data_IF_989335120450
#
_entry.id   IF_989335120450
#
_cell.length_a   1.000
_cell.length_b   1.000
_cell.length_c   1.000
_cell.angle_alpha   90.00
_cell.angle_beta   90.00
_cell.angle_gamma   90.00
#
_symmetry.space_group_name_H-M   'P 1'
#
loop_
_entity.id
_entity.type
_entity.pdbx_description
1 polymer ?
#
# COMPACT_ATOMS: atom_id res chain seq x y z
N UNK A 1 -43.07 27.12 -37.12
CA UNK A 1 -42.71 25.86 -36.55
C UNK A 1 -41.72 25.28 -35.95
N UNK A 2 -41.28 25.28 -34.54
CA UNK A 2 -41.23 24.69 -33.73
C UNK A 2 -40.28 23.18 -34.23
N UNK A 3 -39.40 22.48 -33.33
CA UNK A 3 -39.19 22.73 -31.81
C UNK A 3 -37.97 22.90 -31.16
N UNK A 4 -37.54 22.88 -30.15
CA UNK A 4 -36.82 22.66 -29.28
C UNK A 4 -36.74 21.16 -28.97
N UNK A 5 -35.95 20.43 -28.21
CA UNK A 5 -35.81 19.51 -27.16
C UNK A 5 -34.51 18.89 -27.18
N UNK A 6 -33.77 19.65 -26.20
CA UNK A 6 -33.06 18.70 -24.66
C UNK A 6 -32.41 17.72 -24.51
N UNK A 7 -31.31 17.82 -24.30
CA UNK A 7 -30.42 17.78 -23.19
C UNK A 7 -30.33 15.76 -22.84
N UNK A 8 -29.30 15.06 -23.11
CA UNK A 8 -29.34 13.66 -22.77
C UNK A 8 -27.42 13.19 -22.41
N UNK A 9 -26.90 14.12 -21.41
CA UNK A 9 -25.15 13.87 -21.28
C UNK A 9 -25.53 12.94 -19.92
N UNK A 10 -25.04 11.89 -20.64
CA UNK A 10 -24.72 10.36 -19.80
C UNK A 10 -23.63 10.78 -18.99
N UNK A 11 -24.31 11.14 -17.53
CA UNK A 11 -22.36 11.03 -16.68
C UNK A 11 -21.76 9.53 -16.51
N UNK A 12 -21.19 9.23 -16.70
CA UNK A 12 -20.38 8.16 -16.44
C UNK A 12 -19.73 8.78 -15.17
N UNK A 13 -20.01 8.34 -14.02
CA UNK A 13 -19.81 8.58 -12.96
C UNK A 13 -18.14 7.67 -12.26
N UNK A 14 -17.64 8.44 -12.61
CA UNK A 14 -15.73 8.00 -12.24
C UNK A 14 -15.88 7.56 -10.68
N UNK A 15 -15.88 7.00 -10.03
CA UNK A 15 -16.15 7.23 -8.79
C UNK A 15 -14.19 6.99 -8.19
N UNK A 16 -13.24 8.22 -8.21
CA UNK A 16 -12.32 8.46 -7.96
C UNK A 16 -12.30 8.13 -6.50
N UNK A 17 -11.16 7.37 -5.63
CA UNK A 17 -11.43 7.24 -4.45
C UNK A 17 -9.89 7.98 -4.14
N UNK A 18 -11.04 9.30 -3.38
CA UNK A 18 -10.28 10.33 -2.76
C UNK A 18 -9.28 9.97 -1.27
N UNK A 19 -8.09 10.17 -1.48
CA UNK A 19 -7.62 9.79 -0.32
C UNK A 19 -7.56 11.24 0.98
N UNK A 20 -7.92 11.65 2.17
CA UNK A 20 -8.32 12.09 3.00
C UNK A 20 -7.17 11.60 4.26
N UNK A 21 -6.45 12.59 5.17
CA UNK A 21 -5.90 12.52 5.88
C UNK A 21 -6.55 12.43 7.10
N UNK A 22 -5.92 11.56 7.64
CA UNK A 22 -6.85 11.35 9.87
C UNK A 22 -5.19 11.63 10.52
N UNK A 23 -5.30 12.47 11.27
CA UNK A 23 -4.58 12.74 12.64
C UNK A 23 -3.64 11.90 13.04
N UNK A 24 -2.69 12.21 13.11
CA UNK A 24 -1.70 11.00 13.74
C UNK A 24 -1.52 11.55 15.14
N UNK A 25 -2.05 10.64 16.12
CA UNK A 25 -2.25 10.40 17.46
C UNK A 25 -0.46 10.14 17.94
N UNK A 26 0.04 10.76 18.90
CA UNK A 26 1.66 10.89 18.92
C UNK A 26 1.46 9.55 20.14
N UNK A 27 2.41 9.09 20.03
CA UNK A 27 2.77 7.46 20.76
C UNK A 27 4.24 7.76 21.34
N UNK A 28 4.49 8.03 22.29
CA UNK A 28 6.31 8.28 22.84
C UNK A 28 6.48 7.15 23.29
N UNK A 29 7.78 6.50 22.96
CA UNK A 29 8.68 5.50 23.11
C UNK A 29 9.67 5.70 23.61
N UNK A 30 10.15 4.98 24.70
CA UNK A 30 11.37 5.31 25.58
C UNK A 30 11.94 3.86 25.93
N UNK A 31 13.57 3.66 25.45
CA UNK A 31 14.40 2.59 25.40
C UNK A 31 13.71 1.37 24.87
N UNK A 32 14.66 0.02 24.48
CA UNK A 32 16.11 0.17 24.50
C UNK A 32 17.24 -0.52 22.94
N UNK A 33 18.26 0.01 22.96
CA UNK A 33 19.01 -0.45 21.68
C UNK A 33 19.10 -2.53 21.72
N UNK A 34 19.57 -3.05 21.20
CA UNK A 34 20.27 -3.92 19.90
C UNK A 34 19.75 -5.04 20.79
N UNK A 35 18.44 -6.01 20.18
CA UNK A 35 18.49 -7.59 20.54
C UNK A 35 17.49 -7.96 19.64
N UNK A 36 16.93 -8.97 18.96
CA UNK A 36 16.24 -10.02 18.05
C UNK A 36 15.49 -9.38 17.03
N UNK A 37 16.37 -9.29 15.87
CA UNK A 37 15.04 -9.14 15.13
C UNK A 37 14.11 -10.20 14.41
N UNK A 38 12.99 -10.21 15.49
CA UNK A 38 11.73 -11.39 14.79
C UNK A 38 11.33 -10.39 14.13
N UNK A 39 11.22 -9.86 13.28
CA UNK A 39 10.27 -9.01 11.92
C UNK A 39 8.83 -9.65 12.17
N UNK A 40 7.86 -9.32 12.75
CA UNK A 40 6.68 -9.51 12.47
C UNK A 40 5.96 -7.92 11.95
N UNK A 41 6.24 -8.50 10.26
CA UNK A 41 5.66 -7.19 9.39
C UNK A 41 4.05 -7.23 9.81
N UNK A 42 3.47 -6.89 10.21
CA UNK A 42 1.70 -6.88 10.36
C UNK A 42 1.33 -5.82 9.08
N UNK A 43 0.92 -6.03 8.29
CA UNK A 43 0.01 -5.25 7.21
C UNK A 43 -1.24 -4.77 7.46
N UNK A 44 -1.81 -3.84 8.23
CA UNK A 44 -3.27 -3.34 8.86
C UNK A 44 -3.56 -2.93 7.30
N UNK A 45 -4.62 -3.68 6.66
CA UNK A 45 -5.69 -2.97 5.14
C UNK A 45 -6.67 -2.60 6.22
N UNK A 46 -6.91 -1.34 6.44
CA UNK A 46 -8.71 -1.18 7.10
C UNK A 46 -9.63 -1.05 5.53
N UNK A 47 -10.63 -1.49 5.82
CA UNK A 47 -11.61 -1.70 4.93
C UNK A 47 -13.05 -1.33 5.60
N UNK A 48 -13.73 -0.03 4.79
CA UNK A 48 -15.09 0.38 5.06
C UNK A 48 -16.08 -0.48 4.57
N UNK A 49 -16.49 -0.88 5.86
CA UNK A 49 -18.14 -1.60 5.91
C UNK A 49 -19.42 -0.82 4.76
N UNK A 50 -20.24 -1.33 3.83
CA UNK A 50 -21.15 -0.48 3.24
C UNK A 50 -22.31 -0.32 3.99
N UNK A 51 -23.16 0.00 3.97
CA UNK A 51 -24.65 0.89 4.85
C UNK A 51 -25.56 -0.56 4.66
N UNK A 52 -25.99 -0.59 5.87
CA UNK A 52 -27.16 -1.73 5.70
C UNK A 52 -28.89 -1.50 5.25
N UNK A 53 -28.98 -2.82 4.66
CA UNK A 53 -30.65 -2.58 4.84
C UNK A 53 -31.47 -3.79 5.07
N UNK A 54 -32.12 -3.64 6.25
CA UNK A 54 -33.05 -4.55 7.20
C UNK A 54 -34.52 -4.25 6.93
N UNK A 55 -34.75 -5.43 6.52
CA UNK A 55 -36.22 -5.84 5.97
C UNK A 55 -36.14 -7.92 6.33
N UNK A 56 -36.78 -7.58 7.76
CA UNK A 56 -37.18 -8.92 8.51
C UNK A 56 -38.61 -9.21 8.21
N UNK A 57 -38.77 -10.67 7.54
CA UNK A 57 -39.65 -11.43 7.71
C UNK A 57 -39.33 -12.67 8.19
N UNK A 58 -40.77 -13.15 9.13
CA UNK A 58 -40.66 -14.25 10.21
C UNK A 58 -41.10 -15.41 9.41
N UNK A 59 -40.46 -16.45 9.37
CA UNK A 59 -40.98 -18.05 9.36
C UNK A 59 -40.23 -19.18 10.38
N UNK A 60 -41.08 -19.74 11.33
CA UNK A 60 -41.29 -20.79 11.78
C UNK A 60 -39.86 -21.18 12.11
N UNK A 61 -39.88 -21.67 13.55
CA UNK A 61 -38.96 -22.41 14.36
C UNK A 61 -39.25 -23.47 14.12
N UNK A 62 -38.80 -24.74 13.16
CA UNK A 62 -38.78 -25.91 13.50
C UNK A 62 -37.10 -26.60 14.32
N UNK A 63 -37.64 -27.09 15.44
CA UNK A 63 -36.56 -27.66 16.45
C UNK A 63 -35.91 -28.72 15.71
N UNK A 64 -34.35 -28.39 15.06
CA UNK A 64 -33.35 -29.54 14.78
C UNK A 64 -32.70 -29.54 15.97
N UNK A 65 -32.67 -30.84 16.67
CA UNK A 65 -31.77 -30.96 17.70
C UNK A 65 -30.50 -31.58 17.36
N UNK A 66 -29.28 -30.80 17.52
CA UNK A 66 -28.24 -31.02 16.88
C UNK A 66 -26.86 -29.64 16.18
N UNK A 67 -27.15 -28.64 17.46
CA UNK A 67 -25.56 -27.83 16.70
C UNK A 67 -24.56 -27.88 17.22
N UNK A 68 -23.87 -29.11 15.88
CA UNK A 68 -22.65 -28.51 16.19
C UNK A 68 -21.94 -27.05 15.83
N UNK A 69 -21.93 -26.37 17.39
CA UNK A 69 -20.79 -25.44 16.77
C UNK A 69 -19.92 -25.90 16.41
N UNK A 70 -20.02 -25.38 14.48
CA UNK A 70 -18.83 -25.73 13.87
C UNK A 70 -17.81 -24.71 13.98
N UNK A 71 -16.44 -25.31 14.59
CA UNK A 71 -15.37 -24.33 14.99
C UNK A 71 -14.95 -24.24 13.63
N UNK A 72 -15.09 -23.56 12.75
CA UNK A 72 -14.55 -23.01 11.63
C UNK A 72 -13.00 -22.66 11.77
N UNK A 73 -12.09 -23.92 11.07
CA UNK A 73 -10.20 -23.41 11.43
C UNK A 73 -10.42 -21.84 11.10
N UNK A 74 -9.10 -21.28 11.51
CA UNK A 74 -9.01 -20.19 11.01
C UNK A 74 -8.58 -19.51 9.76
N UNK A 75 -8.05 -20.72 8.73
CA UNK A 75 -7.68 -21.01 7.40
C UNK A 75 -9.48 -20.96 6.89
N UNK A 76 -10.25 -21.41 6.91
CA UNK A 76 -11.70 -21.62 6.28
C UNK A 76 -12.62 -20.25 6.68
N UNK A 77 -12.22 -19.49 7.47
CA UNK A 77 -13.10 -18.32 8.37
C UNK A 77 -12.36 -16.74 6.98
N UNK A 78 -10.78 -17.15 6.92
CA UNK A 78 -10.01 -16.27 6.13
C UNK A 78 -10.30 -16.01 4.87
N UNK A 79 -10.02 -17.52 4.25
CA UNK A 79 -11.03 -18.30 3.15
C UNK A 79 -12.55 -17.39 2.48
N UNK A 80 -13.71 -17.97 3.84
CA UNK A 80 -14.83 -17.25 3.55
C UNK A 80 -15.00 -15.74 3.44
N UNK A 81 -13.66 -14.91 3.57
CA UNK A 81 -13.43 -13.52 3.88
C UNK A 81 -13.23 -13.11 2.59
N UNK A 82 -12.21 -13.80 1.79
CA UNK A 82 -11.58 -13.51 0.65
C UNK A 82 -12.10 -13.69 -0.47
N UNK A 83 -13.40 -15.17 -0.55
CA UNK A 83 -13.69 -15.28 -1.40
C UNK A 83 -14.82 -14.70 -2.66
N UNK A 84 -15.86 -13.51 -1.67
CA UNK A 84 -16.41 -12.97 -2.37
C UNK A 84 -15.80 -11.82 -2.82
N UNK A 85 -14.79 -11.47 -2.82
CA UNK A 85 -13.71 -10.45 -3.53
C UNK A 85 -13.31 -11.02 -4.41
N UNK A 86 -12.60 -12.40 -4.25
CA UNK A 86 -11.76 -13.37 -5.66
C UNK A 86 -13.35 -13.42 -6.51
N UNK A 87 -14.18 -14.27 -6.32
CA UNK A 87 -15.60 -14.32 -7.40
C UNK A 87 -15.65 -12.81 -8.01
N UNK A 88 -16.09 -11.50 -7.41
CA UNK A 88 -16.30 -10.32 -7.99
C UNK A 88 -15.36 -9.98 -8.70
N UNK A 89 -14.17 -10.54 -8.68
CA UNK A 89 -12.53 -9.97 -9.82
C UNK A 89 -12.52 -8.40 -8.98
N UNK A 90 -12.75 -8.18 -7.66
CA UNK A 90 -11.97 -7.22 -6.75
C UNK A 90 -10.65 -7.15 -6.24
N UNK A 91 -10.80 -8.70 -6.16
CA UNK A 91 -9.30 -9.33 -5.46
C UNK A 91 -8.61 -10.64 -6.85
N UNK A 92 -7.27 -10.22 -7.40
CA UNK A 92 -6.65 -10.69 -7.84
C UNK A 92 -5.21 -11.06 -7.22
N UNK A 93 -4.84 -12.29 -6.65
CA UNK A 93 -3.82 -12.63 -5.87
C UNK A 93 -3.59 -13.59 -4.91
N UNK A 94 -2.43 -13.77 -4.40
CA UNK A 94 -1.65 -14.82 -3.56
C UNK A 94 -1.52 -14.18 -2.13
N UNK A 95 -2.56 -15.15 -1.09
CA UNK A 95 -2.25 -15.14 0.30
C UNK A 95 -1.62 -15.71 1.07
N UNK A 96 -0.54 -15.53 2.01
CA UNK A 96 0.14 -15.97 2.44
C UNK A 96 -0.13 -15.86 4.45
N UNK A 97 -0.38 -16.48 5.31
CA UNK A 97 -0.65 -16.07 6.40
C UNK A 97 0.17 -16.99 7.66
N UNK A 98 1.07 -16.59 8.26
CA UNK A 98 2.03 -17.25 9.51
C UNK A 98 2.00 -16.67 10.70
N UNK A 99 1.51 -17.93 11.36
CA UNK A 99 1.06 -17.49 12.83
C UNK A 99 2.66 -18.45 13.72
N UNK A 100 3.21 -17.83 14.86
CA UNK A 100 4.15 -18.20 15.05
C UNK A 100 4.85 -19.37 14.42
N UNK A 101 5.49 -18.89 13.60
CA UNK A 101 6.55 -19.39 12.43
C UNK A 101 6.07 -20.58 11.67
N UNK A 102 4.58 -20.91 11.65
CA UNK A 102 3.44 -21.76 11.01
C UNK A 102 2.81 -21.22 9.69
N UNK A 103 2.58 -21.71 8.87
CA UNK A 103 1.75 -21.59 7.67
C UNK A 103 0.65 -21.75 8.15
N UNK A 104 -0.60 -20.90 8.33
CA UNK A 104 -1.47 -21.35 8.59
C UNK A 104 -3.06 -20.93 7.57
N UNK A 105 -2.30 -20.35 6.47
CA UNK A 105 -3.09 -20.22 5.11
C UNK A 105 -2.25 -19.84 4.27
N UNK A 106 -2.78 -20.37 3.03
CA UNK A 106 -1.72 -19.75 1.87
C UNK A 106 -2.19 -20.80 0.76
N UNK A 107 -3.02 -19.50 -0.51
CA UNK A 107 -3.68 -20.11 -1.41
C UNK A 107 -4.02 -18.69 -2.05
N UNK A 108 -3.69 -18.95 -3.75
CA UNK A 108 -3.88 -17.91 -4.81
C UNK A 108 -5.19 -17.81 -5.15
N UNK A 109 -5.54 -16.57 -5.86
CA UNK A 109 -7.14 -16.28 -6.12
C UNK A 109 -6.55 -15.28 -7.33
N UNK A 110 -7.86 -15.52 -8.52
CA UNK A 110 -8.04 -15.14 -9.52
C UNK A 110 -7.05 -15.37 -10.54
N UNK A 111 -6.31 -14.25 -11.32
CA UNK A 111 -5.27 -14.56 -12.76
C UNK A 111 -4.29 -13.46 -12.76
N UNK A 112 -3.62 -14.13 -12.73
CA UNK A 112 -2.28 -13.23 -13.11
C UNK A 112 -1.77 -12.69 -14.41
N UNK A 113 -2.35 -13.28 -14.99
CA UNK A 113 -2.72 -12.50 -16.35
C UNK A 113 -4.36 -12.64 -16.82
N UNK A 114 -5.15 -11.73 -16.96
CA UNK A 114 -6.59 -11.66 -16.98
C UNK A 114 -6.52 -12.11 -19.11
N UNK A 115 -5.97 -11.75 -19.77
CA UNK A 115 -6.15 -11.44 -21.54
C UNK A 115 -5.64 -13.01 -21.29
N UNK A 116 -4.18 -13.63 -20.70
CA UNK A 116 -3.68 -14.79 -21.41
C UNK A 116 -4.20 -15.83 -20.52
N UNK A 117 -5.50 -15.14 -19.62
CA UNK A 117 -6.08 -16.57 -18.74
C UNK A 117 -5.14 -17.27 -17.62
N UNK A 118 -4.02 -16.91 -17.41
CA UNK A 118 -2.87 -17.47 -16.55
C UNK A 118 -3.34 -17.24 -14.85
N UNK A 119 -3.98 -18.31 -14.26
CA UNK A 119 -3.94 -18.07 -12.64
C UNK A 119 -3.06 -17.61 -12.09
N UNK A 120 -3.08 -17.04 -11.12
CA UNK A 120 -2.05 -17.20 -9.74
C UNK A 120 -1.62 -18.30 -9.06
N UNK A 121 -0.56 -18.87 -8.85
CA UNK A 121 0.10 -19.97 -8.01
C UNK A 121 0.47 -18.93 -6.49
N UNK A 122 1.16 -20.03 -5.69
CA UNK A 122 1.78 -19.32 -4.47
C UNK A 122 3.35 -18.99 -5.02
N UNK A 123 3.89 -19.17 -6.22
CA UNK A 123 4.84 -18.33 -6.99
C UNK A 123 5.01 -17.55 -8.07
N UNK A 124 3.39 -16.99 -8.26
CA UNK A 124 3.73 -15.66 -8.61
C UNK A 124 4.45 -14.90 -8.58
N UNK A 125 5.14 -14.22 -9.22
CA UNK A 125 6.09 -12.63 -8.69
C UNK A 125 4.83 -11.67 -9.13
N UNK A 126 4.89 -10.69 -8.55
CA UNK A 126 4.32 -9.05 -7.89
C UNK A 126 5.23 -8.37 -7.77
N UNK A 127 5.21 -7.24 -8.78
CA UNK A 127 5.41 -5.80 -8.24
C UNK A 127 5.12 -5.46 -6.42
N UNK A 128 6.48 -5.34 -5.63
CA UNK A 128 5.55 -4.85 -4.35
C UNK A 128 5.29 -3.58 -3.93
N UNK A 129 5.95 -2.36 -5.07
CA UNK A 129 5.48 -1.02 -4.88
C UNK A 129 6.36 -0.66 -3.78
N UNK A 130 5.83 0.35 -2.75
CA UNK A 130 6.28 0.84 -1.42
C UNK A 130 7.01 0.01 -0.59
N UNK A 131 6.43 -1.56 -0.63
CA UNK A 131 7.08 -2.49 0.21
C UNK A 131 9.03 -2.59 0.20
N UNK A 132 9.22 -2.18 -1.15
CA UNK A 132 10.56 -1.93 -1.31
C UNK A 132 11.73 -0.81 -0.49
N UNK A 133 10.68 0.18 -0.28
CA UNK A 133 11.35 0.57 0.71
C UNK A 133 12.00 0.62 2.07
N UNK A 134 11.79 -0.68 2.33
CA UNK A 134 12.24 -1.39 3.63
C UNK A 134 13.83 -1.86 3.74
N UNK A 135 13.90 -2.25 1.94
CA UNK A 135 15.35 -2.87 1.72
C UNK A 135 16.17 -1.56 1.35
N UNK A 136 15.74 -0.74 0.91
CA UNK A 136 16.52 0.15 0.30
C UNK A 136 16.99 0.97 2.15
N UNK A 137 16.26 0.83 2.71
CA UNK A 137 16.36 2.00 4.03
C UNK A 137 17.50 0.47 4.46
N UNK A 138 17.05 -0.56 4.81
CA UNK A 138 18.06 -1.98 5.35
C UNK A 138 19.63 -1.59 3.98
N UNK A 139 19.42 -1.41 3.53
CA UNK A 139 20.69 -1.02 2.77
C UNK A 139 21.25 0.41 3.25
N UNK A 140 20.84 1.47 3.47
CA UNK A 140 21.30 2.55 4.00
C UNK A 140 21.31 2.45 5.12
N UNK A 141 21.33 1.56 6.08
CA UNK A 141 21.59 1.53 7.32
C UNK A 141 22.83 0.33 7.53
N UNK A 142 22.85 -0.80 6.12
CA UNK A 142 23.93 -0.99 6.26
C UNK A 142 25.62 -0.49 5.65
N UNK A 143 25.22 0.42 4.83
CA UNK A 143 26.54 1.40 4.50
C UNK A 143 26.72 2.39 5.76
N UNK A 144 25.44 2.69 6.83
CA UNK A 144 25.57 3.39 7.88
C UNK A 144 26.58 2.22 8.91
N UNK A 145 26.00 1.25 9.11
CA UNK A 145 26.98 0.40 10.19
C UNK A 145 28.64 -0.14 9.98
N UNK A 146 28.42 0.20 8.67
CA UNK A 146 29.79 -0.06 7.82
C UNK A 146 31.03 1.22 7.99
N UNK A 147 30.01 2.33 8.64
CA UNK A 147 30.72 3.36 8.80
C UNK A 147 31.28 4.61 7.31
N UNK A 148 30.51 4.11 5.99
CA UNK A 148 30.82 4.61 4.79
C UNK A 148 29.90 6.10 4.87
N UNK A 149 28.49 6.22 5.36
CA UNK A 149 27.63 7.44 5.54
C UNK A 149 27.23 7.72 7.51
N UNK A 150 26.75 8.49 7.84
CA UNK A 150 25.73 9.21 8.95
C UNK A 150 24.52 9.17 8.51
N UNK A 151 23.70 9.01 9.52
CA UNK A 151 22.10 9.23 8.91
C UNK A 151 21.80 10.95 8.53
N UNK A 152 22.78 11.72 10.03
CA UNK A 152 22.91 12.73 10.01
C UNK A 152 23.59 13.57 8.71
N UNK A 153 24.16 12.74 7.84
CA UNK A 153 25.12 13.52 6.75
C UNK A 153 24.08 14.06 5.74
N UNK A 154 24.06 15.27 5.13
CA UNK A 154 22.96 16.17 4.47
C UNK A 154 23.15 15.63 3.01
N UNK A 155 22.12 15.32 2.49
CA UNK A 155 21.65 14.83 0.90
C UNK A 155 22.35 15.36 0.01
N UNK A 156 22.82 16.93 -0.16
CA UNK A 156 23.08 17.65 -0.67
C UNK A 156 25.28 17.51 -0.93
N UNK A 157 25.87 16.39 -0.36
CA UNK A 157 27.05 15.93 -0.47
C UNK A 157 27.01 14.43 -1.35
N UNK A 158 25.83 14.02 -1.80
CA UNK A 158 25.75 12.66 -2.34
C UNK A 158 24.93 13.40 -3.58
N UNK A 159 23.81 13.68 -3.30
CA UNK A 159 23.27 14.45 -4.61
C UNK A 159 22.94 15.67 -4.69
N UNK A 160 24.26 16.34 -5.73
CA UNK A 160 24.09 17.80 -5.90
C UNK A 160 22.98 18.28 -6.99
N UNK A 161 22.06 19.43 -6.89
CA UNK A 161 21.87 20.03 -7.65
C UNK A 161 20.38 20.16 -7.06
N UNK A 162 19.67 19.36 -6.17
CA UNK A 162 18.63 19.33 -5.43
C UNK A 162 18.26 20.62 -4.64
N UNK A 163 17.51 21.71 -4.38
CA UNK A 163 17.00 22.66 -3.87
C UNK A 163 16.84 22.43 -2.56
N UNK A 164 17.88 22.96 -1.75
CA UNK A 164 17.48 22.63 -0.05
C UNK A 164 17.96 21.26 0.15
N UNK A 165 18.86 20.71 -0.33
CA UNK A 165 19.32 19.41 0.19
C UNK A 165 20.19 19.19 0.81
N UNK A 166 20.79 20.40 0.93
CA UNK A 166 22.04 20.98 2.40
C UNK A 166 21.27 21.15 3.70
N UNK A 167 19.95 20.87 3.86
CA UNK A 167 19.23 21.25 5.02
C UNK A 167 18.51 19.54 5.01
N UNK A 168 18.70 18.85 4.27
CA UNK A 168 17.94 17.25 4.01
C UNK A 168 18.61 16.65 4.79
N UNK A 169 18.82 15.79 5.83
CA UNK A 169 19.33 14.45 6.26
C UNK A 169 19.33 13.44 5.34
N UNK A 170 20.09 12.18 5.46
CA UNK A 170 19.72 10.47 5.20
C UNK A 170 18.25 10.25 5.99
N UNK A 171 18.39 10.52 7.84
CA UNK A 171 17.74 10.50 8.08
C UNK A 171 15.83 10.44 7.93
N UNK A 172 15.78 12.24 7.12
CA UNK A 172 14.75 12.86 6.54
C UNK A 172 14.42 12.00 6.03
N UNK A 173 14.96 11.55 4.86
CA UNK A 173 14.43 10.68 3.87
C UNK A 173 13.95 9.37 3.56
N UNK A 174 15.00 8.39 4.99
CA UNK A 174 14.37 7.27 5.35
C UNK A 174 13.45 7.18 6.14
N UNK A 175 12.49 8.50 6.39
CA UNK A 175 11.83 8.77 7.39
C UNK A 175 10.50 9.44 6.77
N UNK A 176 10.64 10.11 5.52
CA UNK A 176 9.40 10.98 4.73
C UNK A 176 9.37 12.24 4.97
N UNK A 177 10.41 12.78 5.86
CA UNK A 177 10.49 14.28 6.43
C UNK A 177 11.27 14.76 5.54
N UNK A 178 11.65 14.70 4.77
CA UNK A 178 12.63 15.38 3.67
C UNK A 178 12.01 17.13 3.02
N UNK A 179 10.54 17.21 3.19
CA UNK A 179 10.01 17.92 2.65
C UNK A 179 10.22 17.87 0.58
N UNK A 180 10.53 17.53 0.19
CA UNK A 180 10.76 17.30 -1.62
C UNK A 180 9.64 17.05 -1.92
N UNK A 181 9.64 17.61 -3.24
CA UNK A 181 8.53 17.29 -4.29
C UNK A 181 7.92 15.77 -4.23
N UNK A 182 6.80 15.37 -4.19
CA UNK A 182 6.50 14.12 -4.72
C UNK A 182 6.02 13.89 -6.31
N UNK A 183 7.20 13.28 -6.85
CA UNK A 183 7.01 12.90 -8.37
C UNK A 183 5.72 12.14 -8.48
N UNK A 184 4.72 11.41 -7.87
CA UNK A 184 3.06 11.16 -8.07
C UNK A 184 2.25 12.42 -8.35
N UNK A 185 2.65 13.15 -7.69
CA UNK A 185 1.88 14.54 -7.81
C UNK A 185 2.21 15.34 -8.78
N UNK A 186 2.76 15.25 -9.70
CA UNK A 186 3.77 15.90 -10.89
C UNK A 186 2.78 15.70 -12.31
N UNK A 187 2.33 16.77 -13.33
CA UNK A 187 1.64 16.68 -13.95
C UNK A 187 1.80 15.83 -15.25
N UNK A 188 2.74 15.72 -15.27
CA UNK A 188 3.27 14.30 -16.11
C UNK A 188 3.79 13.15 -15.66
N UNK A 189 3.14 12.41 -14.65
CA UNK A 189 3.86 11.24 -13.60
C UNK A 189 3.26 10.12 -14.66
N UNK A 190 2.11 9.69 -15.41
CA UNK A 190 1.89 9.15 -16.53
C UNK A 190 2.71 8.95 -17.14
N UNK A 191 3.80 10.07 -17.80
CA UNK A 191 4.58 9.90 -18.83
C UNK A 191 5.78 9.10 -18.42
N UNK A 192 6.13 9.67 -16.82
CA UNK A 192 7.35 9.27 -16.06
C UNK A 192 7.20 7.34 -15.53
N UNK A 193 5.90 7.01 -15.76
CA UNK A 193 5.77 5.52 -15.34
C UNK A 193 5.75 5.20 -16.58
N UNK A 194 5.53 4.91 -17.87
CA UNK A 194 5.66 4.35 -19.11
C UNK A 194 6.89 4.63 -19.69
N UNK A 195 8.48 5.04 -19.28
CA UNK A 195 9.59 5.35 -19.83
C UNK A 195 10.31 4.73 -18.83
N UNK A 196 11.66 4.26 -19.35
CA UNK A 196 12.72 3.52 -18.60
C UNK A 196 12.90 4.99 -17.79
N UNK A 197 13.24 4.94 -16.64
CA UNK A 197 13.92 6.05 -16.07
C UNK A 197 15.16 5.88 -15.41
N UNK A 198 16.35 6.63 -15.67
CA UNK A 198 17.52 6.47 -14.61
C UNK A 198 17.10 7.32 -13.52
N UNK A 199 18.47 7.14 -12.30
CA UNK A 199 18.00 7.70 -10.94
C UNK A 199 18.16 9.90 -11.54
N UNK A 200 19.02 9.99 -12.25
CA UNK A 200 19.74 11.46 -12.89
C UNK A 200 18.20 11.63 -13.46
N UNK A 201 17.16 11.20 -14.29
CA UNK A 201 16.34 12.19 -14.96
C UNK A 201 15.00 11.58 -13.78
N UNK A 202 15.13 11.36 -12.58
CA UNK A 202 13.98 11.07 -11.27
C UNK A 202 14.95 12.42 -11.11
N UNK A 203 15.73 12.83 -10.46
CA UNK A 203 16.20 14.06 -10.20
C UNK A 203 16.49 15.40 -10.58
N UNK A 204 16.06 14.92 -12.27
CA UNK A 204 15.85 16.03 -12.86
C UNK A 204 14.21 17.05 -12.67
N UNK A 205 13.17 15.73 -12.41
CA UNK A 205 11.96 16.30 -12.30
C UNK A 205 11.55 16.42 -10.93
N UNK A 206 12.11 16.74 -10.01
CA UNK A 206 12.63 17.42 -8.97
C UNK A 206 13.15 18.65 -9.14
N UNK A 207 14.52 19.08 -9.41
CA UNK A 207 15.46 19.99 -9.60
C UNK A 207 14.51 21.54 -9.75
N UNK A 208 15.24 22.00 -9.25
CA UNK A 208 14.73 23.42 -8.85
C UNK A 208 13.39 23.97 -8.26
N UNK A 209 12.89 22.85 -8.14
CA UNK A 209 11.21 23.19 -7.12
C UNK A 209 11.58 23.12 -6.27
N UNK A 210 10.98 24.24 -5.64
CA UNK A 210 11.11 24.74 -3.56
C UNK A 210 10.73 23.41 -3.06
N UNK A 211 11.49 23.23 -1.51
CA UNK A 211 10.76 22.08 -0.60
C UNK A 211 9.19 22.87 -0.23
N UNK A 212 8.74 21.68 -0.23
CA UNK A 212 6.90 21.66 0.28
C UNK A 212 6.70 21.89 1.77
N UNK A 213 7.91 22.01 2.44
CA UNK A 213 7.97 22.59 4.25
C UNK A 213 9.64 22.46 4.68
N UNK A 214 9.77 22.53 5.87
CA UNK A 214 11.16 22.58 6.06
C UNK A 214 11.59 21.12 6.26
N UNK A 215 12.94 20.60 6.41
CA UNK A 215 13.10 19.35 6.48
C UNK A 215 13.03 18.98 8.39
N UNK A 216 12.52 17.83 8.81
CA UNK A 216 12.37 17.50 10.18
C UNK A 216 10.96 17.54 10.95
#
# INVERSE_FOLDING_TARGET
MRAEERSGRSRKTNRQCFWRDTRIARARFEGDLLGNINQHWRVRQILCPPPGHSRFSSLSLSVFSGGIAQKHSTAAAIHAYLQPYAQSGNFSGDVLVVKSGKIIFERAYGFADREHHIRNTATTRFHIASMSMQFTAAAVLRLVDIGSMKLDDHVGGFVPGIQGADKITLRDLLTERSGLPDINALPNYDDVLQHHQTPSSLIAEIEGRPLLFEPG
#
